data_IF_778543811612
#
_entry.id   IF_778543811612
#
_cell.length_a   1.000
_cell.length_b   1.000
_cell.length_c   1.000
_cell.angle_alpha   90.00
_cell.angle_beta   90.00
_cell.angle_gamma   90.00
#
_symmetry.space_group_name_H-M   'P 1'
#
loop_
_entity.id
_entity.type
_entity.pdbx_description
1 polymer ?
#
# COMPACT_ATOMS: atom_id res chain seq x y z
N UNK A 1 61.09 22.32 -39.42
CA UNK A 1 60.08 22.55 -39.32
C UNK A 1 58.74 22.02 -40.02
N UNK A 2 57.30 21.82 -39.37
CA UNK A 2 56.02 22.13 -39.81
C UNK A 2 55.23 20.62 -39.34
N UNK A 3 55.41 20.59 -37.85
CA UNK A 3 54.25 19.84 -37.09
C UNK A 3 53.12 20.17 -37.21
N UNK A 4 53.01 21.73 -36.98
CA UNK A 4 51.66 22.27 -36.77
C UNK A 4 50.71 22.51 -37.96
N UNK A 5 50.97 22.00 -39.00
CA UNK A 5 49.72 22.00 -40.24
C UNK A 5 48.80 20.49 -40.13
N UNK A 6 49.30 19.69 -39.39
CA UNK A 6 48.34 18.67 -39.47
C UNK A 6 46.78 18.08 -38.57
N UNK A 7 46.67 19.34 -37.44
CA UNK A 7 45.82 19.39 -36.12
C UNK A 7 44.75 19.53 -37.04
N UNK A 8 43.41 18.62 -36.85
CA UNK A 8 42.24 19.03 -37.83
C UNK A 8 41.76 20.46 -36.91
N UNK A 9 40.73 20.84 -37.48
CA UNK A 9 40.09 22.03 -37.19
C UNK A 9 39.13 21.77 -36.19
N UNK A 10 38.36 22.10 -35.48
CA UNK A 10 37.26 22.08 -34.75
C UNK A 10 36.17 21.49 -35.50
N UNK A 11 35.59 21.94 -36.83
CA UNK A 11 34.69 21.53 -37.85
C UNK A 11 34.82 20.14 -38.20
N UNK A 12 36.50 20.00 -38.34
CA UNK A 12 36.67 18.57 -39.14
C UNK A 12 37.00 17.13 -37.69
N UNK A 13 36.78 17.61 -36.57
CA UNK A 13 36.74 17.21 -35.43
C UNK A 13 35.23 16.67 -35.15
N UNK A 14 34.11 17.64 -34.94
CA UNK A 14 33.30 17.48 -34.44
C UNK A 14 31.97 18.09 -35.80
N UNK A 15 32.13 18.05 -36.63
CA UNK A 15 31.11 17.97 -37.94
C UNK A 15 30.71 20.11 -37.86
N UNK A 16 30.18 20.20 -38.86
CA UNK A 16 29.87 21.64 -39.31
C UNK A 16 28.71 22.16 -38.00
N UNK A 17 29.58 22.71 -36.86
CA UNK A 17 28.49 23.43 -36.22
C UNK A 17 27.45 24.13 -36.51
N UNK A 18 26.06 24.33 -37.03
CA UNK A 18 24.82 24.90 -36.70
C UNK A 18 24.77 25.32 -35.30
N UNK A 19 24.66 26.20 -35.39
CA UNK A 19 24.77 27.57 -34.41
C UNK A 19 23.20 28.08 -34.57
N UNK A 20 22.01 27.52 -33.62
CA UNK A 20 20.83 28.36 -33.58
C UNK A 20 20.83 29.04 -32.55
N UNK A 21 21.12 30.32 -32.27
CA UNK A 21 21.08 31.31 -31.79
C UNK A 21 19.52 31.23 -31.03
N UNK A 22 19.16 31.39 -30.12
CA UNK A 22 17.87 31.29 -29.33
C UNK A 22 17.18 29.65 -29.06
N UNK A 23 18.02 28.36 -29.57
CA UNK A 23 17.87 27.47 -28.70
C UNK A 23 18.06 26.90 -27.73
N UNK A 24 17.38 27.41 -26.16
CA UNK A 24 17.87 27.28 -25.04
C UNK A 24 18.14 25.82 -24.04
N UNK A 25 17.45 24.65 -24.79
CA UNK A 25 16.98 23.97 -24.16
C UNK A 25 18.24 22.80 -25.14
N UNK A 26 18.91 23.35 -26.23
CA UNK A 26 20.09 22.59 -26.58
C UNK A 26 21.50 23.35 -26.06
N UNK A 27 21.27 24.26 -25.22
CA UNK A 27 22.16 24.95 -24.43
C UNK A 27 23.11 23.61 -23.45
N UNK A 28 24.36 23.96 -23.15
CA UNK A 28 25.43 23.34 -22.02
C UNK A 28 24.46 23.54 -20.78
N UNK A 29 24.00 24.68 -20.81
CA UNK A 29 23.65 25.42 -19.88
C UNK A 29 22.08 25.30 -19.19
N UNK A 30 21.94 24.32 -20.11
CA UNK A 30 20.20 24.09 -20.56
C UNK A 30 19.81 22.83 -18.99
N UNK A 31 18.94 22.41 -18.47
CA UNK A 31 18.15 21.85 -17.35
C UNK A 31 18.68 20.73 -17.95
N UNK A 32 18.12 19.86 -19.13
CA UNK A 32 18.71 18.80 -19.87
C UNK A 32 20.20 18.42 -20.05
N UNK A 33 21.38 19.47 -20.07
CA UNK A 33 22.68 19.66 -19.97
C UNK A 33 22.96 18.77 -18.73
N UNK A 34 22.32 19.66 -17.69
CA UNK A 34 22.47 19.77 -15.86
C UNK A 34 21.98 18.15 -15.54
N UNK A 35 20.81 17.68 -16.15
CA UNK A 35 20.43 15.98 -16.01
C UNK A 35 21.43 14.88 -16.35
N UNK A 36 22.15 15.36 -17.72
CA UNK A 36 22.76 14.68 -17.83
C UNK A 36 24.26 14.14 -17.35
N UNK A 37 24.68 15.40 -17.01
CA UNK A 37 26.05 15.61 -15.97
C UNK A 37 25.87 14.87 -14.68
N UNK A 38 24.65 14.97 -13.88
CA UNK A 38 23.95 14.13 -13.19
C UNK A 38 24.19 12.48 -13.39
N UNK A 39 23.57 12.12 -14.26
CA UNK A 39 23.57 10.93 -14.48
C UNK A 39 24.82 10.50 -14.71
N UNK A 40 25.54 11.15 -15.30
CA UNK A 40 27.34 10.92 -15.50
C UNK A 40 28.00 11.03 -14.10
N UNK A 41 27.61 11.41 -13.59
CA UNK A 41 28.38 11.97 -11.98
C UNK A 41 27.82 10.53 -11.35
N UNK A 42 26.35 10.29 -11.23
CA UNK A 42 25.79 8.64 -10.57
C UNK A 42 26.69 7.66 -11.20
N UNK A 43 26.66 7.48 -12.50
CA UNK A 43 27.49 6.73 -13.10
C UNK A 43 29.26 6.42 -12.49
N UNK A 44 29.63 7.55 -12.75
CA UNK A 44 31.29 7.03 -12.48
C UNK A 44 31.20 7.05 -11.04
N UNK A 45 31.11 7.97 -9.81
CA UNK A 45 30.73 7.77 -8.31
C UNK A 45 30.24 7.30 -7.58
N UNK A 46 29.08 6.18 -8.80
CA UNK A 46 28.08 5.80 -7.13
C UNK A 46 27.68 4.44 -8.33
N UNK A 47 28.45 3.84 -9.37
CA UNK A 47 28.40 2.48 -10.12
C UNK A 47 27.77 1.67 -9.64
N UNK A 48 28.48 1.39 -7.94
CA UNK A 48 28.15 0.03 -6.84
C UNK A 48 26.90 0.20 -6.53
N UNK A 49 26.25 1.68 -6.77
CA UNK A 49 24.72 1.71 -6.40
C UNK A 49 23.72 1.17 -7.71
N UNK A 50 23.96 -0.12 -7.81
CA UNK A 50 23.44 -0.71 -9.14
C UNK A 50 21.82 -0.48 -9.20
N UNK A 51 20.89 -0.65 -8.31
CA UNK A 51 19.67 -0.39 -7.65
C UNK A 51 18.68 1.03 -8.75
N UNK A 52 19.48 2.03 -8.73
CA UNK A 52 18.96 3.25 -9.04
C UNK A 52 18.36 2.84 -10.41
N UNK A 53 19.68 2.68 -11.25
CA UNK A 53 19.27 2.35 -12.79
C UNK A 53 18.76 1.17 -13.24
N UNK A 54 18.83 0.08 -12.61
CA UNK A 54 17.65 -1.28 -13.29
C UNK A 54 16.30 -1.32 -12.22
N UNK A 55 16.56 -0.42 -10.82
CA UNK A 55 15.22 -1.28 -10.10
C UNK A 55 14.24 -0.10 -9.54
N UNK A 56 14.86 1.16 -9.55
CA UNK A 56 14.02 2.14 -8.86
C UNK A 56 13.43 3.16 -10.00
N UNK A 57 14.34 3.70 -11.12
CA UNK A 57 13.94 4.39 -11.75
C UNK A 57 14.74 4.61 -12.93
N UNK A 58 14.83 3.75 -13.96
CA UNK A 58 15.01 3.48 -14.99
C UNK A 58 14.58 4.36 -16.69
N UNK A 59 13.24 4.72 -16.08
CA UNK A 59 12.12 5.29 -16.72
C UNK A 59 13.56 7.09 -17.16
N UNK A 60 13.99 7.45 -16.12
CA UNK A 60 14.46 8.63 -16.40
C UNK A 60 15.56 8.35 -17.28
N UNK A 61 16.60 7.52 -17.55
CA UNK A 61 17.29 7.24 -18.44
C UNK A 61 16.75 7.23 -20.14
N UNK A 62 15.59 7.09 -20.08
CA UNK A 62 14.65 6.91 -21.59
C UNK A 62 14.24 8.26 -21.74
N UNK A 63 14.24 9.04 -20.71
CA UNK A 63 13.25 10.50 -20.98
C UNK A 63 14.12 11.64 -22.26
N UNK A 64 13.03 11.97 -23.47
CA UNK A 64 13.58 12.49 -24.31
C UNK A 64 13.75 13.85 -23.99
N UNK A 65 15.28 14.27 -24.01
CA UNK A 65 15.82 15.51 -24.01
C UNK A 65 15.78 16.83 -24.74
N UNK A 66 14.10 17.19 -24.70
CA UNK A 66 13.58 18.54 -25.78
C UNK A 66 13.06 19.51 -24.63
N UNK A 67 12.35 20.53 -25.19
CA UNK A 67 11.95 21.60 -24.56
C UNK A 67 10.63 21.24 -24.10
N UNK A 68 9.89 20.69 -24.41
CA UNK A 68 8.54 19.85 -23.88
C UNK A 68 8.83 19.08 -22.40
N UNK A 69 9.67 18.33 -22.36
CA UNK A 69 10.04 17.42 -21.20
C UNK A 69 10.58 18.38 -19.96
N UNK A 70 11.20 19.44 -20.18
CA UNK A 70 12.35 20.81 -19.80
C UNK A 70 11.59 21.88 -18.77
N UNK A 71 10.40 22.25 -20.06
CA UNK A 71 9.29 23.12 -19.25
C UNK A 71 7.83 22.89 -19.20
N UNK A 72 7.31 21.39 -18.99
CA UNK A 72 6.24 21.13 -19.33
C UNK A 72 5.68 21.16 -18.09
N UNK A 73 4.16 22.32 -17.41
CA UNK A 73 4.47 21.66 -15.58
C UNK A 73 3.11 20.86 -15.68
N UNK A 74 3.84 19.77 -15.22
CA UNK A 74 3.10 18.36 -15.33
C UNK A 74 2.83 18.69 -13.38
N UNK A 75 1.79 18.31 -12.69
CA UNK A 75 1.48 17.92 -11.47
C UNK A 75 2.66 16.46 -11.17
N UNK A 76 2.87 16.73 -9.87
CA UNK A 76 3.91 15.99 -9.31
C UNK A 76 3.55 14.59 -8.79
N UNK A 77 1.75 14.39 -8.40
CA UNK A 77 1.26 13.05 -8.57
C UNK A 77 0.95 12.60 -9.49
N UNK A 78 0.95 13.29 -10.38
CA UNK A 78 0.84 12.27 -11.90
C UNK A 78 2.36 11.68 -11.86
N UNK A 79 3.31 12.04 -12.05
CA UNK A 79 4.45 11.05 -12.48
C UNK A 79 4.57 10.19 -11.75
N UNK A 80 3.88 9.98 -10.04
CA UNK A 80 4.05 9.35 -9.07
C UNK A 80 3.18 8.22 -9.44
N UNK A 81 2.14 8.31 -9.68
CA UNK A 81 1.27 7.68 -9.87
C UNK A 81 1.65 7.27 -11.61
N UNK A 82 1.95 7.59 -11.97
CA UNK A 82 3.02 6.89 -13.47
C UNK A 82 3.81 6.06 -13.11
N UNK A 83 4.68 6.09 -11.92
CA UNK A 83 5.73 5.38 -12.32
C UNK A 83 5.51 4.59 -10.88
N UNK A 84 3.98 4.27 -10.24
CA UNK A 84 3.76 3.19 -9.57
C UNK A 84 3.08 2.12 -10.42
N UNK A 85 2.16 2.76 -11.12
CA UNK A 85 1.43 2.01 -12.26
C UNK A 85 2.30 1.19 -13.66
N UNK A 86 3.44 1.89 -13.49
CA UNK A 86 4.83 0.91 -14.56
C UNK A 86 5.08 0.10 -13.35
N UNK A 87 5.33 -0.06 -11.97
CA UNK A 87 5.58 -0.94 -11.52
C UNK A 87 5.02 -2.03 -11.12
N UNK A 88 3.52 -1.97 -11.31
CA UNK A 88 2.80 -3.14 -11.64
C UNK A 88 2.66 -3.56 -12.99
N UNK A 89 3.52 -5.17 -13.38
CA UNK A 89 3.40 -5.73 -14.69
C UNK A 89 2.13 -5.92 -14.83
N UNK A 90 1.24 -5.73 -15.01
CA UNK A 90 -0.03 -5.70 -16.00
C UNK A 90 -0.40 -4.46 -16.74
N UNK A 91 -1.31 -5.18 -17.81
CA UNK A 91 -1.51 -4.57 -19.36
C UNK A 91 -3.20 -3.58 -18.66
N UNK A 92 -3.59 -4.05 -17.32
CA UNK A 92 -4.90 -3.42 -17.05
C UNK A 92 -4.53 -3.46 -15.56
N UNK A 93 -3.81 -2.20 -15.09
CA UNK A 93 -3.42 -1.87 -13.93
C UNK A 93 -4.53 -1.78 -12.69
N UNK A 94 -5.63 -1.50 -12.90
CA UNK A 94 -6.87 -1.21 -11.98
C UNK A 94 -7.70 -2.38 -11.93
N UNK A 95 -7.95 -2.92 -13.35
CA UNK A 95 -8.22 -4.69 -12.96
C UNK A 95 -7.38 -5.17 -11.83
N UNK A 96 -6.25 -5.03 -12.13
CA UNK A 96 -5.48 -5.63 -10.90
C UNK A 96 -5.80 -5.42 -9.44
N UNK A 97 -5.91 -4.08 -9.17
CA UNK A 97 -6.15 -3.72 -8.01
C UNK A 97 -7.54 -3.80 -7.46
N UNK A 98 -8.28 -4.14 -8.68
CA UNK A 98 -9.77 -4.14 -7.92
C UNK A 98 -9.72 -5.72 -7.62
N UNK A 99 -8.67 -6.68 -7.90
CA UNK A 99 -8.82 -8.48 -7.65
C UNK A 99 -7.68 -8.54 -6.42
N UNK A 100 -6.92 -7.51 -6.36
CA UNK A 100 -6.10 -7.89 -5.23
C UNK A 100 -6.09 -7.38 -3.77
N UNK A 101 -5.73 -8.31 -2.92
CA UNK A 101 -5.81 -8.79 -1.11
C UNK A 101 -5.02 -8.09 -0.83
N UNK A 102 -5.03 -7.52 0.09
CA UNK A 102 -4.38 -6.55 1.46
C UNK A 102 -5.41 -6.38 2.58
N UNK A 103 -4.67 -6.04 3.81
CA UNK A 103 -5.34 -5.74 4.21
C UNK A 103 -5.84 -4.70 4.64
N UNK A 104 -7.30 -3.89 4.77
CA UNK A 104 -8.31 -2.92 5.26
C UNK A 104 -7.92 -1.67 4.01
N UNK A 105 -6.92 -1.67 3.14
CA UNK A 105 -6.64 -0.96 1.76
C UNK A 105 -7.17 -1.32 0.80
N UNK A 106 -7.15 -2.54 0.18
CA UNK A 106 -7.63 -3.19 -0.78
C UNK A 106 -8.70 -4.19 -0.67
N UNK A 107 -9.44 -4.25 -1.70
CA UNK A 107 -9.41 -4.01 -3.31
C UNK A 107 -9.58 -2.59 -3.46
N UNK A 108 -9.26 -2.48 -4.65
CA UNK A 108 -9.20 -0.90 -5.19
C UNK A 108 -9.71 -0.80 -5.87
N UNK A 109 -11.21 -0.13 -5.78
CA UNK A 109 -11.68 0.17 -6.86
C UNK A 109 -12.02 1.85 -7.73
N UNK A 110 -11.39 2.19 -8.63
CA UNK A 110 -11.28 3.80 -9.11
C UNK A 110 -12.13 3.87 -10.04
N UNK A 111 -12.99 3.83 -10.46
CA UNK A 111 -14.96 3.71 -10.79
C UNK A 111 -15.44 3.45 -9.42
N UNK A 112 -15.04 3.06 -8.47
CA UNK A 112 -16.34 3.68 -7.49
C UNK A 112 -15.74 4.92 -6.35
N UNK A 113 -14.52 5.28 -6.23
CA UNK A 113 -13.78 6.60 -6.04
C UNK A 113 -13.83 7.77 -6.75
N UNK A 114 -14.10 7.39 -7.98
CA UNK A 114 -14.28 8.52 -8.88
C UNK A 114 -15.77 8.92 -8.61
N UNK A 115 -16.93 8.09 -8.74
CA UNK A 115 -18.39 8.35 -8.35
C UNK A 115 -18.57 8.79 -6.92
N UNK A 116 -17.48 8.48 -6.03
CA UNK A 116 -17.75 8.66 -4.73
C UNK A 116 -17.49 10.49 -4.71
N UNK A 117 -16.22 10.07 -5.42
CA UNK A 117 -15.56 12.07 -5.51
C UNK A 117 -16.76 13.03 -6.35
N UNK A 118 -17.73 12.45 -7.37
CA UNK A 118 -18.37 13.42 -8.12
C UNK A 118 -19.68 13.54 -7.21
N UNK A 119 -20.29 12.38 -6.28
CA UNK A 119 -21.41 12.42 -5.74
C UNK A 119 -20.94 13.56 -4.61
N UNK A 120 -19.94 13.35 -4.08
CA UNK A 120 -19.26 14.80 -3.07
C UNK A 120 -19.64 15.99 -3.48
N UNK A 121 -19.08 16.13 -4.74
CA UNK A 121 -19.20 17.53 -5.77
C UNK A 121 -20.44 17.91 -5.68
N UNK A 122 -21.45 17.01 -5.82
CA UNK A 122 -22.81 17.33 -6.18
C UNK A 122 -23.73 17.42 -4.58
N UNK A 123 -23.05 17.36 -3.25
CA UNK A 123 -23.47 17.33 -2.40
C UNK A 123 -24.62 16.51 -1.98
N UNK A 124 -24.50 15.59 -2.77
CA UNK A 124 -25.86 13.93 -2.78
C UNK A 124 -24.37 13.27 -2.14
N UNK A 125 -25.08 12.06 -1.38
CA UNK A 125 -24.91 10.85 -0.61
C UNK A 125 -24.88 9.60 -1.89
N UNK A 126 -24.50 8.28 -1.96
CA UNK A 126 -24.65 7.78 -2.69
C UNK A 126 -25.99 6.90 -2.23
N UNK A 127 -25.77 6.90 -0.94
CA UNK A 127 -26.88 6.14 -0.41
C UNK A 127 -28.53 6.48 -0.32
N UNK A 128 -28.23 8.17 -0.66
CA UNK A 128 -29.67 8.53 -0.83
C UNK A 128 -29.69 8.59 -2.14
N UNK A 129 -28.93 8.80 -3.04
CA UNK A 129 -29.11 8.45 -4.39
C UNK A 129 -30.74 7.29 -4.62
N UNK A 130 -28.94 6.23 -4.11
CA UNK A 130 -29.73 4.44 -3.93
C UNK A 130 -31.35 4.68 -3.72
N UNK A 131 -31.75 4.84 -2.02
CA UNK A 131 -32.79 4.81 -1.48
C UNK A 131 -33.71 5.96 -2.35
N UNK A 132 -33.68 7.25 -3.08
CA UNK A 132 -34.58 7.72 -4.03
C UNK A 132 -35.18 7.06 -5.17
N UNK A 133 -34.10 6.41 -5.77
CA UNK A 133 -34.67 5.67 -7.18
C UNK A 133 -34.45 4.08 -7.23
N UNK A 134 -34.27 3.46 -5.82
CA UNK A 134 -34.69 2.28 -5.32
C UNK A 134 -36.46 1.81 -6.08
N UNK A 135 -36.29 0.72 -6.40
CA UNK A 135 -37.98 0.33 -6.88
C UNK A 135 -38.13 -1.01 -5.99
N UNK A 136 -37.18 -1.38 -5.49
CA UNK A 136 -36.91 -2.62 -4.68
C UNK A 136 -36.63 -2.04 -3.17
N UNK A 137 -36.96 -3.20 -2.52
CA UNK A 137 -36.13 -2.58 -0.88
C UNK A 137 -34.80 -3.72 -0.54
N UNK A 138 -33.55 -3.00 -0.97
CA UNK A 138 -32.08 -3.82 -0.83
C UNK A 138 -31.24 -2.98 -0.10
N UNK A 139 -31.41 -3.81 1.45
CA UNK A 139 -30.82 -3.07 2.37
C UNK A 139 -29.70 -3.37 2.11
N UNK A 140 -28.82 -4.64 1.86
CA UNK A 140 -27.62 -4.52 1.77
C UNK A 140 -26.85 -3.87 0.89
N UNK A 141 -27.39 -3.33 -0.14
CA UNK A 141 -26.65 -2.52 -1.37
C UNK A 141 -26.80 -1.16 -0.78
N UNK A 142 -27.81 -1.08 0.12
CA UNK A 142 -27.82 0.68 0.92
C UNK A 142 -26.74 0.32 1.93
N UNK A 143 -26.81 -0.23 2.38
CA UNK A 143 -25.89 -0.66 3.71
C UNK A 143 -23.87 -0.35 3.03
N UNK A 144 -23.77 -0.94 2.20
CA UNK A 144 -22.78 -0.57 1.54
C UNK A 144 -22.15 0.60 0.55
N UNK A 145 -22.89 1.17 0.08
CA UNK A 145 -23.21 2.68 -0.15
C UNK A 145 -23.09 3.40 0.82
N UNK A 146 -23.60 3.18 1.92
CA UNK A 146 -23.33 4.06 3.01
C UNK A 146 -22.13 3.97 3.51
N UNK A 147 -21.70 2.91 3.87
CA UNK A 147 -20.27 2.46 4.34
C UNK A 147 -19.27 3.02 3.26
N UNK A 148 -19.48 3.83 1.73
CA UNK A 148 -18.53 3.61 0.79
C UNK A 148 -17.86 2.69 -0.01
N UNK A 149 -18.45 1.75 0.57
CA UNK A 149 -17.51 0.48 0.14
C UNK A 149 -17.77 0.00 -1.62
N UNK A 150 -16.70 -0.56 -1.88
CA UNK A 150 -17.15 -1.08 -3.29
C UNK A 150 -17.88 -2.77 -3.42
N UNK A 151 -17.89 -3.51 -4.64
CA UNK A 151 -18.46 -4.47 -4.95
C UNK A 151 -17.53 -5.34 -4.29
N UNK A 152 -16.08 -5.17 -4.79
CA UNK A 152 -15.04 -5.84 -4.49
C UNK A 152 -14.87 -6.33 -2.88
N UNK A 153 -14.92 -4.85 -2.31
CA UNK A 153 -14.11 -4.57 -0.57
C UNK A 153 -15.29 -5.30 -0.17
N UNK A 154 -16.72 -5.11 -0.20
CA UNK A 154 -17.76 -5.72 0.30
C UNK A 154 -18.08 -7.36 0.06
N UNK A 155 -17.05 -8.14 -0.84
CA UNK A 155 -17.53 -8.98 -1.31
C UNK A 155 -16.45 -10.04 -0.33
N UNK A 156 -15.03 -9.26 -0.06
CA UNK A 156 -14.13 -9.29 0.38
C UNK A 156 -14.47 -9.70 2.17
N UNK A 157 -15.10 -8.50 2.42
CA UNK A 157 -15.43 -8.42 4.09
C UNK A 157 -16.69 -9.57 4.81
N UNK A 158 -18.07 -9.80 3.46
CA UNK A 158 -18.83 -11.06 3.71
C UNK A 158 -18.40 -12.38 3.42
N UNK A 159 -17.32 -12.39 2.55
CA UNK A 159 -16.74 -13.97 2.45
C UNK A 159 -16.10 -14.62 3.29
N UNK A 160 -16.39 -15.57 4.07
CA UNK A 160 -15.92 -16.42 5.46
C UNK A 160 -14.63 -16.98 4.62
N UNK A 161 -13.14 -16.72 4.96
CA UNK A 161 -11.78 -17.17 4.41
C UNK A 161 -12.00 -18.85 3.99
N UNK A 162 -11.49 -19.51 3.00
CA UNK A 162 -11.96 -21.22 2.48
C UNK A 162 -11.33 -21.56 3.30
N UNK A 163 -9.77 -21.47 3.67
CA UNK A 163 -8.69 -22.10 4.25
C UNK A 163 -7.89 -20.85 5.11
N UNK A 164 -6.81 -21.57 5.90
CA UNK A 164 -5.92 -20.75 5.97
C UNK A 164 -4.84 -19.99 5.08
N UNK A 165 -4.64 -20.83 4.01
CA UNK A 165 -4.12 -19.93 2.88
C UNK A 165 -4.48 -19.04 2.45
N UNK A 166 -5.79 -18.67 1.86
CA UNK A 166 -6.48 -17.53 1.47
C UNK A 166 -6.37 -16.36 2.70
N UNK A 167 -5.74 -16.70 4.32
CA UNK A 167 -5.83 -15.61 5.14
C UNK A 167 -4.30 -15.55 4.77
N UNK A 168 -3.34 -16.34 4.73
CA UNK A 168 -2.37 -16.09 4.37
C UNK A 168 -2.05 -14.53 3.21
N UNK A 169 -2.54 -15.19 2.06
CA UNK A 169 -2.82 -14.31 0.56
C UNK A 169 -3.55 -13.10 1.01
N UNK A 170 -4.40 -12.61 1.80
CA UNK A 170 -5.40 -11.74 1.89
C UNK A 170 -3.99 -10.29 2.77
N UNK A 171 -3.14 -10.99 3.92
CA UNK A 171 -2.20 -10.86 4.40
C UNK A 171 -0.91 -10.21 3.86
N UNK A 172 -0.83 -10.87 2.64
CA UNK A 172 0.39 -10.85 1.57
C UNK A 172 1.47 -11.69 2.27
N UNK A 173 0.94 -12.37 2.87
CA UNK A 173 2.41 -13.50 3.72
C UNK A 173 2.75 -14.93 3.13
N UNK A 174 4.16 -15.07 3.20
CA UNK A 174 5.00 -16.30 1.96
C UNK A 174 5.21 -17.13 2.60
N UNK A 175 4.72 -18.43 3.01
CA UNK A 175 5.88 -18.86 3.80
C UNK A 175 6.99 -19.60 2.93
N UNK A 176 8.24 -18.96 3.23
CA UNK A 176 9.18 -18.97 3.09
C UNK A 176 9.84 -20.25 3.37
N UNK A 177 9.56 -21.01 4.61
CA UNK A 177 10.12 -21.81 5.19
C UNK A 177 8.90 -23.11 5.55
N UNK A 178 7.92 -23.12 4.90
CA UNK A 178 7.28 -24.33 5.05
C UNK A 178 6.65 -24.34 6.44
N UNK A 179 6.33 -23.07 7.07
CA UNK A 179 6.13 -23.26 8.71
C UNK A 179 4.38 -23.08 8.68
N UNK A 180 3.83 -22.87 7.39
CA UNK A 180 2.20 -22.63 7.75
C UNK A 180 1.64 -22.01 8.63
N UNK A 181 0.78 -22.52 9.12
CA UNK A 181 0.18 -21.41 9.92
C UNK A 181 0.69 -21.32 11.28
N UNK A 182 1.54 -21.96 11.75
CA UNK A 182 2.27 -21.63 12.70
C UNK A 182 3.64 -20.02 12.44
N UNK A 183 3.86 -20.36 11.29
CA UNK A 183 4.86 -19.22 11.22
C UNK A 183 4.17 -18.32 10.72
N UNK A 184 3.28 -18.21 9.71
CA UNK A 184 1.94 -16.70 10.14
C UNK A 184 1.96 -16.25 11.64
N UNK A 185 1.27 -16.85 12.10
CA UNK A 185 0.84 -16.61 13.77
C UNK A 185 1.99 -16.03 14.75
N UNK A 186 3.42 -16.95 14.34
CA UNK A 186 4.62 -16.41 14.86
C UNK A 186 4.60 -14.69 14.27
N UNK A 187 4.51 -15.13 12.80
CA UNK A 187 4.88 -13.76 12.20
C UNK A 187 4.01 -12.23 12.96
N UNK A 188 2.93 -12.52 12.79
CA UNK A 188 1.48 -11.55 12.91
C UNK A 188 1.50 -11.01 14.47
N UNK A 189 2.20 -12.33 15.23
CA UNK A 189 1.84 -12.34 17.16
C UNK A 189 3.14 -10.83 17.18
N UNK A 190 3.93 -10.69 16.28
CA UNK A 190 5.07 -9.50 16.41
C UNK A 190 4.27 -8.36 16.43
N UNK A 191 4.06 -7.08 17.54
CA UNK A 191 3.22 -5.92 17.40
C UNK A 191 3.80 -5.20 16.23
N UNK A 192 5.32 -5.18 15.66
CA UNK A 192 5.48 -4.16 14.90
C UNK A 192 5.28 -4.89 13.52
N UNK A 193 5.41 -6.27 13.04
CA UNK A 193 5.32 -6.68 11.42
C UNK A 193 3.47 -6.84 11.56
N UNK A 194 2.63 -6.96 12.50
CA UNK A 194 1.54 -6.78 12.52
C UNK A 194 1.03 -5.35 11.82
N UNK A 195 1.21 -4.17 12.70
CA UNK A 195 1.35 -2.80 12.41
C UNK A 195 1.36 -2.23 10.94
N UNK A 196 2.79 -3.34 10.29
CA UNK A 196 3.68 -3.07 9.33
C UNK A 196 2.95 -3.27 7.96
N UNK A 197 2.62 -4.60 8.56
CA UNK A 197 1.20 -5.13 7.19
C UNK A 197 -0.17 -5.27 7.21
N UNK A 198 -1.19 -4.26 8.43
CA UNK A 198 -2.31 -3.93 8.38
C UNK A 198 -2.25 -2.55 8.21
N UNK A 199 -1.10 -1.56 8.28
CA UNK A 199 -0.77 -0.33 8.63
C UNK A 199 -1.87 0.46 9.41
N UNK A 200 -1.89 -0.38 10.38
CA UNK A 200 -2.10 0.12 11.34
C UNK A 200 -1.67 1.21 12.81
N UNK A 201 -1.67 2.49 13.11
CA UNK A 201 -1.37 3.19 13.64
C UNK A 201 -1.89 3.10 15.30
N UNK A 202 -0.80 2.90 16.62
CA UNK A 202 -0.49 2.30 17.26
C UNK A 202 -2.16 2.46 18.01
N UNK A 203 -2.73 3.43 18.05
CA UNK A 203 -3.84 4.28 18.69
C UNK A 203 -5.05 3.17 18.09
N UNK A 204 -4.82 2.90 17.03
CA UNK A 204 -6.07 2.08 16.12
C UNK A 204 -5.84 0.51 16.39
N UNK A 205 -4.49 0.36 16.93
CA UNK A 205 -4.37 -1.26 17.06
C UNK A 205 -4.94 -1.52 18.61
N UNK A 206 -4.40 -0.59 19.62
CA UNK A 206 -5.21 -0.35 20.97
C UNK A 206 -6.99 -0.39 21.14
N UNK A 207 -7.28 0.62 19.97
CA UNK A 207 -8.80 0.41 19.66
C UNK A 207 -9.34 -0.47 19.37
N UNK A 208 -8.59 -1.48 18.68
CA UNK A 208 -9.10 -3.10 17.98
C UNK A 208 -8.95 -3.89 19.28
N UNK A 209 -7.82 -3.77 20.28
CA UNK A 209 -7.46 -4.58 21.87
C UNK A 209 -8.92 -4.34 22.44
N UNK A 210 -8.75 -3.23 22.39
CA UNK A 210 -9.69 -2.46 23.81
C UNK A 210 -10.81 -1.92 23.62
N UNK A 211 -11.30 -1.51 22.10
CA UNK A 211 -12.35 -0.72 21.37
C UNK A 211 -12.96 0.62 22.68
N UNK A 212 -11.69 1.16 22.72
CA UNK A 212 -11.78 2.27 23.36
C UNK A 212 -12.66 2.68 24.75
N UNK A 213 -12.52 0.69 25.38
CA UNK A 213 -12.40 1.14 26.62
C UNK A 213 -11.24 1.21 27.67
N UNK A 214 -10.61 2.30 26.98
CA UNK A 214 -9.26 2.78 27.54
C UNK A 214 -9.48 4.12 27.77
N UNK A 215 -10.09 4.75 28.64
CA UNK A 215 -11.04 5.67 29.20
C UNK A 215 -10.28 6.06 30.80
N UNK A 216 -8.58 5.88 30.86
CA UNK A 216 -7.85 6.43 31.86
C UNK A 216 -8.17 5.75 32.96
N UNK A 217 -7.27 5.63 34.63
CA UNK A 217 -7.22 4.32 35.34
C UNK A 217 -7.70 4.69 36.30
N UNK A 218 -8.64 3.83 36.94
CA UNK A 218 -8.55 3.46 38.29
C UNK A 218 -9.46 2.29 38.45
N UNK A 219 -10.25 1.68 37.64
CA UNK A 219 -10.90 0.50 37.90
C UNK A 219 -10.74 -0.89 36.66
N UNK A 220 -9.38 -1.72 36.27
CA UNK A 220 -9.37 -2.06 35.04
C UNK A 220 -9.85 -3.66 35.20
N UNK A 221 -10.93 -3.67 36.54
CA UNK A 221 -11.25 -5.05 37.00
C UNK A 221 -12.65 -5.10 35.88
N UNK A 222 -13.48 -4.15 35.20
CA UNK A 222 -14.47 -4.70 34.85
C UNK A 222 -14.34 -4.73 33.13
N UNK A 223 -13.53 -3.53 33.00
CA UNK A 223 -12.90 -3.65 31.11
C UNK A 223 -11.79 -4.81 31.02
N UNK A 224 -11.35 -5.41 31.62
CA UNK A 224 -10.80 -6.97 31.28
C UNK A 224 -11.48 -7.59 31.01
N UNK A 225 -12.80 -7.75 32.02
CA UNK A 225 -14.36 -8.70 31.89
C UNK A 225 -15.09 -8.42 31.37
N UNK A 226 -15.05 -8.27 29.87
CA UNK A 226 -15.80 -8.30 28.75
C UNK A 226 -15.13 -8.36 27.26
N UNK A 227 -13.48 -8.47 27.46
CA UNK A 227 -12.66 -8.23 26.00
C UNK A 227 -13.44 -9.74 25.44
N UNK A 228 -13.38 -10.69 25.84
CA UNK A 228 -14.14 -12.09 25.57
C UNK A 228 -15.07 -11.81 24.62
N UNK A 229 -16.16 -10.99 24.79
CA UNK A 229 -17.39 -10.71 24.22
C UNK A 229 -17.28 -9.88 22.48
N UNK A 230 -15.69 -9.01 22.48
CA UNK A 230 -15.26 -8.08 21.48
C UNK A 230 -15.94 -9.36 20.40
N UNK A 231 -15.89 -8.66 18.97
CA UNK A 231 -15.83 -9.35 17.54
C UNK A 231 -14.78 -10.47 17.31
N UNK A 232 -13.48 -9.80 17.32
CA UNK A 232 -12.44 -10.28 17.24
C UNK A 232 -12.02 -11.79 18.01
N UNK A 233 -12.62 -11.42 19.20
CA UNK A 233 -12.48 -12.81 20.42
C UNK A 233 -13.64 -13.82 19.91
N UNK A 234 -14.87 -13.86 19.34
CA UNK A 234 -15.85 -14.32 19.41
C UNK A 234 -15.64 -15.92 17.61
N UNK A 235 -16.55 -16.70 18.25
CA UNK A 235 -16.22 -17.43 16.50
C UNK A 235 -15.24 -18.69 17.20
N UNK A 236 -14.20 -18.81 18.37
CA UNK A 236 -13.29 -19.40 18.12
C UNK A 236 -14.22 -20.79 19.30
N UNK A 237 -14.19 -21.60 18.81
CA UNK A 237 -14.59 -23.20 19.34
C UNK A 237 -14.01 -23.82 20.38
N UNK A 238 -14.28 -23.66 21.91
CA UNK A 238 -13.70 -24.06 22.59
C UNK A 238 -12.35 -23.97 23.16
N UNK A 239 -12.63 -22.30 23.15
CA UNK A 239 -11.56 -21.54 23.84
C UNK A 239 -12.32 -20.19 23.92
N UNK A 240 -11.98 -19.79 25.41
CA UNK A 240 -12.77 -18.65 26.14
C UNK A 240 -11.64 -18.09 26.55
N UNK A 241 -11.27 -16.60 25.95
CA UNK A 241 -10.12 -15.53 26.47
C UNK A 241 -10.17 -14.32 25.01
N UNK A 242 -9.14 -13.55 25.10
CA UNK A 242 -8.87 -12.84 24.45
C UNK A 242 -7.26 -12.32 23.92
N UNK A 243 -7.26 -11.62 22.76
CA UNK A 243 -5.85 -11.04 22.86
C UNK A 243 -5.68 -10.06 23.58
N UNK A 244 -4.01 -9.87 24.07
CA UNK A 244 -3.77 -8.96 24.78
C UNK A 244 -2.36 -8.43 24.50
N UNK A 245 -1.48 -7.81 24.68
CA UNK A 245 -0.01 -7.36 24.83
C UNK A 245 0.40 -7.50 25.78
N UNK A 246 1.79 -7.94 25.58
CA UNK A 246 3.16 -8.54 26.41
C UNK A 246 2.99 -7.62 27.51
N UNK A 247 3.87 -7.92 28.24
CA UNK A 247 4.52 -6.59 29.76
C UNK A 247 5.57 -5.53 29.00
N UNK A 248 5.89 -6.14 27.70
CA UNK A 248 6.83 -5.38 27.09
C UNK A 248 6.08 -4.77 25.81
N UNK A 249 4.94 -4.90 25.41
CA UNK A 249 3.77 -4.35 24.75
C UNK A 249 4.81 -4.82 23.05
N UNK A 250 5.67 -5.64 22.93
CA UNK A 250 5.89 -5.70 21.91
C UNK A 250 5.49 -7.54 21.14
N UNK A 251 4.58 -8.22 21.49
CA UNK A 251 3.91 -9.81 21.55
C UNK A 251 2.71 -9.08 21.78
N UNK A 252 1.56 -9.83 20.75
CA UNK A 252 0.46 -10.54 20.89
C UNK A 252 0.57 -11.73 21.68
N UNK A 253 -0.56 -11.51 22.93
CA UNK A 253 -0.71 -12.72 23.47
C UNK A 253 -2.24 -13.36 23.24
N UNK A 254 -2.45 -14.57 23.69
CA UNK A 254 -3.83 -15.05 24.27
C UNK A 254 -4.21 -15.35 25.55
N UNK A 255 -5.20 -14.29 25.95
CA UNK A 255 -5.54 -14.85 27.58
C UNK A 255 -6.55 -15.90 27.39
N UNK A 256 -6.49 -17.30 28.57
CA UNK A 256 -7.42 -17.78 28.47
C UNK A 256 -8.62 -17.51 29.67
N UNK A 257 -9.60 -17.25 29.56
CA UNK A 257 -10.48 -16.52 31.32
C UNK A 257 -10.25 -18.34 31.65
N UNK A 258 -10.72 -18.98 31.23
CA UNK A 258 -11.07 -20.52 32.00
C UNK A 258 -10.00 -20.67 32.58
N UNK A 259 -8.58 -20.37 32.10
CA UNK A 259 -7.30 -21.09 33.26
C UNK A 259 -6.58 -20.47 33.76
N UNK A 260 -7.24 -18.59 33.11
CA UNK A 260 -6.79 -17.53 33.82
C UNK A 260 -5.08 -17.27 33.90
N UNK A 261 -4.80 -17.73 32.63
CA UNK A 261 -3.19 -17.94 32.29
C UNK A 261 -2.82 -17.37 30.21
N UNK A 262 -1.81 -16.84 30.68
CA UNK A 262 -1.45 -16.09 28.96
C UNK A 262 -0.57 -17.16 28.55
N UNK A 263 -1.08 -17.40 26.89
CA UNK A 263 -0.35 -18.19 26.22
C UNK A 263 0.36 -17.65 25.06
N UNK A 264 0.89 -18.06 24.50
CA UNK A 264 1.76 -17.43 23.26
C UNK A 264 0.73 -18.20 22.27
N UNK A 265 0.54 -17.28 21.10
CA UNK A 265 -0.49 -17.14 20.24
C UNK A 265 -0.18 -19.03 19.46
N UNK A 266 -0.81 -19.53 19.24
CA UNK A 266 -0.75 -21.19 18.61
C UNK A 266 -1.93 -20.77 17.62
N UNK A 267 -1.57 -22.17 16.81
CA UNK A 267 -2.83 -22.19 15.55
C UNK A 267 -3.96 -23.32 16.65
N UNK A 268 -5.14 -22.13 16.75
CA UNK A 268 -5.89 -22.84 17.61
C UNK A 268 -6.76 -23.39 16.45
N UNK A 269 -7.34 -24.85 16.22
CA UNK A 269 -8.09 -25.37 15.09
C UNK A 269 -9.25 -23.88 14.96
N UNK A 270 -9.00 -23.42 13.68
CA UNK A 270 -10.36 -22.41 13.36
C UNK A 270 -11.36 -23.46 12.82
N UNK A 271 -12.16 -24.10 13.40
CA UNK A 271 -13.17 -24.73 12.76
C UNK A 271 -14.15 -23.33 12.75
N UNK A 272 -14.06 -22.32 11.50
CA UNK A 272 -15.14 -21.46 11.08
C UNK A 272 -16.73 -22.24 11.37
N UNK A 273 -17.47 -22.18 12.31
CA UNK A 273 -19.25 -22.24 12.28
C UNK A 273 -19.56 -20.80 12.03
N UNK A 274 -20.62 -20.41 11.35
CA UNK A 274 -21.58 -19.73 11.22
C UNK A 274 -21.43 -19.00 12.24
#
# INVERSE_FOLDING_TARGET
MSMLTNIPNYADLFGNIDFKKGDEFRSVYSPAAYLVDLLQLLDDEFSEISDFKQDRRSDIYFIDLDAENTTTLIPYLDIVNEVLEGRINSENVYETLENAAYPFNMPFSLDKEKVKNHLHHLGISAHELRRLFATTTDYTTVAREYLGLSTAEWDKVVTAAADDNAVFDDYGYTDTEGTGTNGFIQNMSVVSTFMETTDLEAQKMLELLYQNLYIEPSDHSIVEDGRENFYINTGITGYSGYVTLNTDETELEWYDTTTETVMRLQPIGWQVHR
#
